data_IF_845883283524
#
_entry.id   IF_845883283524
#
_cell.length_a   1.000
_cell.length_b   1.000
_cell.length_c   1.000
_cell.angle_alpha   90.00
_cell.angle_beta   90.00
_cell.angle_gamma   90.00
#
_symmetry.space_group_name_H-M   'P 1'
#
loop_
_entity.id
_entity.type
_entity.pdbx_description
1 polymer ?
#
# COMPACT_ATOMS: atom_id res chain seq x y z
N UNK A 1 17.41 9.50 -2.81
CA UNK A 1 16.03 9.80 -4.15
C UNK A 1 16.95 10.54 -5.48
N UNK A 2 16.60 10.41 -6.32
CA UNK A 2 16.83 10.93 -7.78
C UNK A 2 16.14 12.45 -7.92
N UNK A 3 16.26 13.10 -7.65
CA UNK A 3 15.17 14.49 -7.98
C UNK A 3 14.29 14.31 -8.59
N UNK A 4 13.24 14.37 -7.86
CA UNK A 4 12.03 14.22 -8.31
C UNK A 4 11.29 15.42 -9.62
N UNK A 5 10.97 14.41 -10.41
CA UNK A 5 10.39 15.96 -11.46
C UNK A 5 8.98 15.84 -11.45
N UNK A 6 8.98 17.30 -11.20
CA UNK A 6 7.38 17.44 -11.18
C UNK A 6 7.04 17.83 -12.36
N UNK A 7 5.45 18.15 -12.53
CA UNK A 7 5.08 19.00 -12.97
C UNK A 7 5.22 19.87 -13.67
N UNK A 8 5.77 20.95 -12.46
CA UNK A 8 6.43 22.18 -13.11
C UNK A 8 7.77 22.31 -13.75
N UNK A 9 8.81 20.97 -13.61
CA UNK A 9 10.24 20.72 -14.10
C UNK A 9 9.31 20.60 -15.46
N UNK A 10 8.65 19.56 -15.64
CA UNK A 10 8.81 18.60 -17.00
C UNK A 10 6.93 18.59 -17.29
N UNK A 11 6.81 18.44 -18.16
CA UNK A 11 5.33 18.09 -18.35
C UNK A 11 4.80 17.87 -20.05
N UNK A 12 5.63 17.24 -20.76
CA UNK A 12 5.82 17.18 -22.10
C UNK A 12 4.59 16.84 -22.73
N UNK A 13 4.10 15.76 -22.11
CA UNK A 13 2.14 15.17 -22.41
C UNK A 13 1.34 15.75 -22.19
N UNK A 14 1.51 16.58 -21.23
CA UNK A 14 0.50 17.72 -20.78
C UNK A 14 -0.59 16.81 -19.78
N UNK A 15 -0.09 16.05 -18.75
CA UNK A 15 -0.47 15.37 -17.93
C UNK A 15 -1.04 15.92 -16.39
N UNK A 16 -0.47 16.83 -16.58
CA UNK A 16 -1.46 17.55 -15.55
C UNK A 16 -2.46 17.84 -15.00
N UNK A 17 -3.49 18.23 -16.12
CA UNK A 17 -4.73 18.29 -16.38
C UNK A 17 -5.74 16.76 -15.57
N UNK A 18 -4.76 15.71 -16.26
CA UNK A 18 -5.45 14.36 -16.06
C UNK A 18 -4.88 13.77 -14.38
N UNK A 19 -3.15 14.33 -14.10
CA UNK A 19 -3.91 14.11 -12.62
C UNK A 19 -4.44 15.53 -11.76
N UNK A 20 -4.68 16.50 -11.99
CA UNK A 20 -6.19 17.20 -11.29
C UNK A 20 -7.46 16.32 -11.28
N UNK A 21 -7.78 15.77 -12.41
CA UNK A 21 -9.11 15.07 -12.87
C UNK A 21 -8.87 13.87 -11.69
N UNK A 22 -7.74 13.15 -11.67
CA UNK A 22 -7.69 11.52 -10.45
C UNK A 22 -8.11 12.33 -9.45
N UNK A 23 -7.31 13.15 -9.23
CA UNK A 23 -7.56 13.92 -7.71
C UNK A 23 -8.83 14.30 -7.08
N UNK A 24 -9.70 15.27 -8.19
CA UNK A 24 -10.75 15.56 -7.90
C UNK A 24 -12.16 14.46 -7.77
N UNK A 25 -11.63 13.52 -8.84
CA UNK A 25 -12.83 11.83 -8.77
C UNK A 25 -12.12 11.68 -7.77
N UNK A 26 -10.81 11.31 -7.20
CA UNK A 26 -10.65 10.54 -5.50
C UNK A 26 -11.72 11.47 -4.60
N UNK A 27 -11.63 12.54 -4.84
CA UNK A 27 -12.35 13.98 -3.72
C UNK A 27 -13.78 13.51 -3.65
N UNK A 28 -13.99 13.64 -4.80
CA UNK A 28 -15.45 13.82 -4.91
C UNK A 28 -16.26 11.74 -4.20
N UNK A 29 -15.86 11.23 -4.49
CA UNK A 29 -16.20 9.97 -4.81
C UNK A 29 -15.54 9.09 -3.80
N UNK A 30 -16.46 8.59 -2.33
CA UNK A 30 -15.68 7.66 -1.39
C UNK A 30 -15.88 6.39 -1.68
N UNK A 31 -16.50 5.66 -3.01
CA UNK A 31 -16.86 4.71 -3.28
C UNK A 31 -15.69 4.08 -4.38
N UNK A 32 -15.00 4.91 -4.57
CA UNK A 32 -14.27 4.39 -6.11
C UNK A 32 -12.85 3.45 -5.42
N UNK A 33 -12.90 2.98 -5.16
CA UNK A 33 -11.12 1.85 -5.02
C UNK A 33 -11.67 0.37 -4.42
N UNK A 34 -10.78 0.07 -5.24
CA UNK A 34 -9.80 0.20 -6.45
C UNK A 34 -9.98 1.16 -7.47
N UNK A 35 -8.91 1.88 -7.80
CA UNK A 35 -9.21 2.74 -9.33
C UNK A 35 -7.97 1.55 -9.91
N UNK A 36 -7.73 1.50 -11.48
CA UNK A 36 -6.46 1.12 -11.96
C UNK A 36 -5.94 2.43 -13.35
N UNK A 37 -4.88 3.33 -13.42
CA UNK A 37 -4.09 3.76 -14.42
C UNK A 37 -3.82 2.68 -15.64
N UNK A 38 -4.57 2.47 -16.53
CA UNK A 38 -4.06 0.89 -17.16
C UNK A 38 -3.24 2.32 -18.59
N UNK A 39 -2.35 1.30 -19.08
CA UNK A 39 -1.66 2.17 -20.03
C UNK A 39 -0.63 0.49 -20.54
N UNK A 40 0.14 0.41 -21.85
CA UNK A 40 1.41 0.10 -22.01
C UNK A 40 2.72 -0.15 -21.94
N UNK A 41 3.47 -0.67 -21.71
CA UNK A 41 4.75 -0.22 -21.08
C UNK A 41 5.14 1.08 -21.56
N UNK A 42 6.79 1.40 -21.22
CA UNK A 42 7.21 2.37 -21.80
C UNK A 42 6.01 3.89 -21.98
N UNK A 43 4.68 3.81 -21.84
CA UNK A 43 4.17 5.07 -21.95
C UNK A 43 4.24 6.18 -20.63
N UNK A 44 5.19 5.85 -19.63
CA UNK A 44 5.69 6.87 -18.52
C UNK A 44 4.73 7.33 -17.73
N UNK A 45 3.99 5.34 -17.28
CA UNK A 45 2.73 5.86 -16.33
C UNK A 45 3.50 5.82 -14.56
N UNK A 46 4.46 5.22 -14.30
CA UNK A 46 5.53 5.72 -13.12
C UNK A 46 5.99 6.96 -13.22
N UNK A 47 6.27 7.70 -13.92
CA UNK A 47 6.96 8.63 -13.70
C UNK A 47 5.79 9.52 -13.54
N UNK A 48 4.51 9.71 -14.32
CA UNK A 48 3.11 9.90 -13.99
C UNK A 48 2.65 9.79 -12.52
N UNK A 49 2.94 8.48 -11.90
CA UNK A 49 2.80 8.45 -10.72
C UNK A 49 3.50 9.19 -9.39
N UNK A 50 4.59 9.02 -9.95
CA UNK A 50 5.67 9.96 -8.82
C UNK A 50 5.18 11.52 -9.22
N UNK A 51 5.02 11.95 -9.78
CA UNK A 51 4.56 13.85 -10.59
C UNK A 51 3.46 13.61 -9.47
N UNK A 52 2.19 12.76 -9.58
CA UNK A 52 1.12 12.70 -9.14
C UNK A 52 0.80 12.52 -7.18
N UNK A 53 2.01 12.01 -6.90
CA UNK A 53 2.30 11.89 -5.69
C UNK A 53 2.92 13.18 -4.88
N UNK A 54 3.82 13.36 -5.83
CA UNK A 54 4.08 14.56 -5.34
C UNK A 54 3.24 15.80 -4.96
N UNK A 55 2.76 16.04 -6.61
CA UNK A 55 1.69 17.09 -6.32
C UNK A 55 0.34 16.81 -5.58
N UNK A 56 -0.18 15.76 -5.02
CA UNK A 56 -0.94 15.72 -3.91
C UNK A 56 -0.30 16.05 -2.80
N UNK A 57 1.16 15.72 -2.14
CA UNK A 57 1.70 15.79 -0.99
C UNK A 57 2.15 17.58 -0.88
N UNK A 58 2.10 17.97 -1.94
CA UNK A 58 2.37 19.42 -1.94
C UNK A 58 1.67 20.66 -2.02
N UNK A 59 0.36 20.47 -2.99
CA UNK A 59 -0.22 21.44 -3.01
C UNK A 59 -2.24 20.39 -2.55
N UNK A 60 -1.97 19.37 -1.97
CA UNK A 60 -3.35 19.06 -1.68
C UNK A 60 -3.28 18.24 -0.25
N UNK A 61 -2.46 18.79 0.17
CA UNK A 61 -2.24 17.86 2.10
C UNK A 61 -3.17 18.07 2.91
N UNK A 62 -3.85 19.29 2.90
CA UNK A 62 -4.87 19.39 3.80
C UNK A 62 -5.87 18.58 3.37
N UNK A 63 -5.97 17.92 2.81
CA UNK A 63 -7.46 16.59 2.20
C UNK A 63 -6.65 15.41 2.30
N UNK A 64 -6.19 15.38 1.28
CA UNK A 64 -5.16 14.13 0.89
C UNK A 64 -3.73 13.78 1.22
N UNK A 65 -3.55 12.63 0.99
CA UNK A 65 -1.74 12.34 1.44
C UNK A 65 -1.78 11.01 0.42
N UNK A 66 -0.62 10.93 -0.31
CA UNK A 66 -0.52 10.05 -1.02
C UNK A 66 0.61 9.02 -1.08
N UNK A 67 0.93 7.87 -1.02
CA UNK A 67 2.27 7.10 -0.86
C UNK A 67 2.06 6.24 -2.07
N UNK A 68 3.81 5.55 -2.61
CA UNK A 68 3.76 4.58 -3.27
C UNK A 68 4.31 3.75 -2.82
N UNK A 69 3.93 2.59 -3.68
CA UNK A 69 4.40 1.09 -3.55
C UNK A 69 4.60 0.67 -5.01
N UNK A 70 6.30 0.34 -5.04
CA UNK A 70 6.66 -0.40 -6.43
C UNK A 70 6.38 -1.97 -6.13
N UNK A 71 5.34 -2.46 -6.42
CA UNK A 71 5.16 -3.92 -5.89
C UNK A 71 6.59 -4.91 -7.01
N UNK A 72 7.03 -4.38 -8.08
CA UNK A 72 8.05 -5.33 -8.43
C UNK A 72 9.74 -5.10 -7.63
N UNK A 73 9.56 -4.33 -7.66
CA UNK A 73 10.79 -3.66 -6.37
C UNK A 73 10.89 -4.67 -4.54
N UNK A 74 9.45 -4.73 -4.86
CA UNK A 74 9.29 -6.18 -3.72
C UNK A 74 8.91 -7.27 -3.60
N UNK A 75 8.65 -7.73 -4.85
CA UNK A 75 8.16 -9.43 -5.09
C UNK A 75 9.51 -9.93 -4.87
N UNK A 76 11.02 -9.30 -4.68
CA UNK A 76 11.58 -10.78 -4.19
C UNK A 76 11.64 -11.14 -2.86
N UNK A 77 11.42 -10.18 -2.18
CA UNK A 77 10.89 -10.86 -0.85
C UNK A 77 10.15 -11.59 -0.29
N UNK A 78 8.88 -11.46 -1.65
CA UNK A 78 8.07 -12.58 -1.33
C UNK A 78 6.92 -12.47 -0.21
N UNK A 79 7.02 -11.51 0.30
CA UNK A 79 6.19 -11.14 1.50
C UNK A 79 5.57 -9.92 1.19
N UNK A 80 4.39 -9.72 0.65
CA UNK A 80 3.43 -8.45 -0.13
C UNK A 80 2.74 -7.72 1.14
N UNK A 81 2.15 -8.81 2.24
CA UNK A 81 1.60 -8.42 3.47
C UNK A 81 2.67 -7.48 3.88
N UNK A 82 4.11 -7.54 4.59
CA UNK A 82 4.87 -6.93 5.09
C UNK A 82 5.31 -5.94 4.62
N UNK A 83 5.63 -6.03 3.70
CA UNK A 83 5.84 -5.00 2.28
C UNK A 83 4.52 -3.57 2.34
N UNK A 84 3.80 -4.24 2.25
CA UNK A 84 2.82 -2.78 2.00
C UNK A 84 2.19 -2.28 3.19
N UNK A 85 2.37 -3.25 4.86
CA UNK A 85 2.09 -2.46 5.83
C UNK A 85 3.51 -1.32 6.24
N UNK A 86 4.66 -2.29 5.67
CA UNK A 86 6.06 -1.32 5.82
C UNK A 86 6.02 0.12 4.99
N UNK A 87 5.22 0.18 3.80
CA UNK A 87 4.76 1.31 3.19
C UNK A 87 4.03 2.18 3.69
N UNK A 88 2.86 1.46 4.40
CA UNK A 88 1.73 2.37 4.98
C UNK A 88 2.37 3.07 6.13
N UNK A 89 3.30 2.15 6.97
CA UNK A 89 4.02 2.79 8.25
C UNK A 89 4.82 4.03 7.63
N UNK A 90 5.47 3.79 6.56
CA UNK A 90 6.39 5.07 5.77
C UNK A 90 5.48 5.93 5.19
N UNK A 91 4.64 6.02 4.68
CA UNK A 91 3.87 7.12 4.25
C UNK A 91 2.37 7.66 4.77
N UNK A 92 2.18 7.02 5.78
CA UNK A 92 0.56 7.80 5.98
C UNK A 92 0.78 7.79 7.81
N UNK A 93 2.03 6.67 8.30
CA UNK A 93 1.71 6.76 10.13
C UNK A 93 2.32 8.19 10.60
N UNK A 94 1.76 9.15 11.30
CA UNK A 94 2.58 10.15 12.01
C UNK A 94 3.22 9.51 12.98
N UNK A 95 4.39 10.07 13.82
CA UNK A 95 5.16 9.95 14.70
C UNK A 95 4.48 9.47 15.83
N UNK A 96 3.44 9.81 16.45
CA UNK A 96 2.83 9.86 17.64
C UNK A 96 2.18 8.42 17.83
N UNK A 97 1.68 7.70 16.51
CA UNK A 97 0.85 6.42 16.25
C UNK A 97 1.93 5.39 15.68
N UNK A 98 2.89 5.27 15.45
CA UNK A 98 3.73 4.64 15.27
C UNK A 98 4.02 3.67 16.35
N UNK A 99 4.12 3.92 17.42
CA UNK A 99 4.03 2.74 18.59
C UNK A 99 2.52 1.70 18.04
N UNK A 100 1.81 2.37 18.29
CA UNK A 100 0.61 1.37 18.36
C UNK A 100 0.21 0.72 16.43
N UNK A 101 0.69 1.48 15.62
CA UNK A 101 1.06 0.95 14.43
C UNK A 101 1.74 -0.88 14.30
N UNK A 102 3.01 -0.23 15.04
CA UNK A 102 4.40 -1.80 15.07
C UNK A 102 3.89 -2.79 16.04
N UNK A 103 2.85 -2.31 17.09
CA UNK A 103 2.12 -3.67 17.80
C UNK A 103 1.32 -3.79 17.25
N UNK A 104 0.17 -3.34 16.42
CA UNK A 104 -1.03 -4.08 15.94
C UNK A 104 -0.27 -5.05 14.41
N UNK A 105 0.52 -4.28 13.99
CA UNK A 105 1.29 -5.08 12.81
C UNK A 105 2.37 -5.93 13.05
N UNK A 106 2.73 -6.22 14.51
CA UNK A 106 3.44 -7.17 14.92
C UNK A 106 2.38 -8.56 15.20
N UNK A 107 1.69 -7.95 15.52
CA UNK A 107 0.06 -9.15 15.92
C UNK A 107 -0.10 -9.50 14.46
N UNK A 108 -0.14 -8.94 13.92
CA UNK A 108 -0.57 -9.16 12.34
C UNK A 108 0.44 -10.25 11.46
N UNK A 109 1.69 -9.89 11.83
CA UNK A 109 2.74 -10.89 11.47
C UNK A 109 2.89 -12.38 12.18
N UNK A 110 2.70 -12.29 13.75
CA UNK A 110 2.41 -13.40 14.44
C UNK A 110 1.31 -14.20 14.39
N UNK A 111 0.45 -13.73 14.10
CA UNK A 111 -0.97 -14.60 13.46
C UNK A 111 -0.87 -14.61 12.49
N UNK A 112 -0.01 -14.69 11.20
CA UNK A 112 0.05 -14.85 10.05
C UNK A 112 1.30 -16.03 9.79
N UNK A 113 1.65 -15.85 11.06
CA UNK A 113 2.51 -17.37 11.29
C UNK A 113 3.84 -17.12 9.91
N UNK A 114 4.23 -15.62 9.78
CA UNK A 114 5.11 -15.20 8.77
C UNK A 114 6.56 -15.31 9.72
N UNK A 115 7.41 -15.84 8.67
CA UNK A 115 8.97 -15.79 9.42
C UNK A 115 9.15 -14.57 8.66
N UNK A 116 9.45 -13.31 10.08
CA UNK A 116 10.33 -12.22 9.57
C UNK A 116 11.59 -12.84 8.81
N UNK A 117 11.78 -12.51 7.47
CA UNK A 117 12.37 -13.01 6.81
C UNK A 117 13.70 -11.52 7.36
N UNK A 118 14.80 -12.14 7.03
CA UNK A 118 16.17 -11.04 7.44
C UNK A 118 16.14 -9.57 6.16
N UNK A 119 14.63 -9.10 5.68
CA UNK A 119 14.44 -8.14 5.05
C UNK A 119 15.31 -7.03 5.84
N UNK A 120 15.62 -5.96 4.58
CA UNK A 120 16.18 -4.77 4.71
C UNK A 120 15.17 -3.88 4.72
N UNK A 121 14.28 -4.00 5.60
CA UNK A 121 13.31 -3.12 5.87
C UNK A 121 13.64 -1.95 6.54
N UNK A 122 13.42 -1.05 6.20
CA UNK A 122 13.77 0.77 7.33
C UNK A 122 13.73 0.47 8.88
N UNK A 123 12.44 -0.55 8.46
CA UNK A 123 11.46 -0.44 10.19
C UNK A 123 12.01 -1.90 10.61
N UNK A 124 12.53 -2.52 10.12
CA UNK A 124 12.93 -4.01 10.88
C UNK A 124 13.04 -3.73 12.20
N UNK A 125 14.44 -2.99 12.79
CA UNK A 125 14.56 -2.94 14.24
C UNK A 125 13.65 -2.46 14.92
N UNK A 126 12.73 -1.92 14.33
CA UNK A 126 11.30 -0.93 15.58
C UNK A 126 10.13 -2.16 15.33
N UNK A 127 10.00 -2.99 14.07
CA UNK A 127 9.06 -3.98 14.03
C UNK A 127 9.90 -5.24 14.69
N UNK A 128 11.01 -5.35 15.29
CA UNK A 128 11.44 -6.32 16.20
C UNK A 128 11.59 -6.54 17.10
N UNK A 129 11.47 -5.22 17.76
CA UNK A 129 11.13 -4.74 19.42
C UNK A 129 9.66 -4.83 19.64
N UNK A 130 8.85 -4.10 18.54
CA UNK A 130 7.81 -4.27 19.03
C UNK A 130 7.18 -5.83 19.07
N UNK A 131 7.66 -6.72 17.62
CA UNK A 131 7.36 -8.05 17.81
C UNK A 131 7.98 -8.77 19.37
N UNK A 132 9.04 -8.56 19.91
CA UNK A 132 9.58 -9.20 21.09
C UNK A 132 8.23 -8.46 22.05
N UNK A 133 7.92 -7.25 22.14
CA UNK A 133 7.12 -6.90 23.15
C UNK A 133 5.68 -7.30 23.77
N UNK A 134 5.52 -7.78 22.09
CA UNK A 134 4.27 -8.20 22.00
C UNK A 134 3.89 -9.71 21.72
N UNK A 135 5.02 -10.90 21.68
CA UNK A 135 4.66 -11.46 21.67
C UNK A 135 4.48 -12.72 23.17
N UNK A 136 4.69 -11.98 24.50
CA UNK A 136 4.02 -12.49 25.66
C UNK A 136 2.99 -12.58 25.32
N UNK A 137 2.66 -11.42 25.32
CA UNK A 137 0.84 -11.08 25.34
C UNK A 137 -0.10 -11.93 24.05
N UNK A 138 0.99 -11.92 23.09
CA UNK A 138 0.09 -12.70 21.88
C UNK A 138 0.08 -14.62 22.36
N UNK A 139 1.03 -14.70 22.74
CA UNK A 139 1.55 -16.79 23.12
C UNK A 139 0.34 -16.60 23.87
N UNK A 140 -0.32 -15.93 25.26
CA UNK A 140 -1.14 -16.14 25.76
C UNK A 140 -2.63 -16.08 25.44
N UNK A 141 -2.83 -15.41 24.23
CA UNK A 141 -3.90 -15.39 23.48
C UNK A 141 -4.17 -16.43 22.41
N UNK A 142 -3.22 -16.85 22.17
CA UNK A 142 -3.13 -17.59 21.03
C UNK A 142 -3.59 -19.20 20.18
N UNK A 143 -4.50 -19.56 21.04
CA UNK A 143 -5.15 -20.90 20.93
C UNK A 143 -5.98 -20.49 19.74
N UNK A 144 -6.79 -19.78 19.37
CA UNK A 144 -8.04 -19.63 18.49
C UNK A 144 -7.34 -18.97 17.16
N UNK A 145 -7.04 -19.49 16.61
CA UNK A 145 -6.06 -18.84 15.08
C UNK A 145 -6.42 -18.14 13.81
N UNK A 146 -7.78 -18.02 13.52
CA UNK A 146 -8.23 -17.32 12.53
C UNK A 146 -8.60 -16.38 12.92
N UNK A 147 -9.77 -16.15 13.74
CA UNK A 147 -10.70 -15.03 14.55
C UNK A 147 -9.76 -13.65 15.00
N UNK A 148 -8.55 -14.02 15.10
CA UNK A 148 -7.34 -13.20 15.62
C UNK A 148 -6.92 -12.51 14.30
N UNK A 149 -6.82 -13.18 13.14
CA UNK A 149 -6.19 -12.53 12.01
C UNK A 149 -6.91 -11.21 11.95
N UNK A 150 -8.15 -11.57 11.26
CA UNK A 150 -9.27 -10.66 11.09
C UNK A 150 -9.64 -9.67 11.95
N UNK A 151 -9.81 -10.06 13.38
CA UNK A 151 -9.63 -8.49 14.26
C UNK A 151 -8.55 -8.05 14.39
N UNK A 152 -7.28 -8.15 14.39
CA UNK A 152 -6.06 -7.76 13.81
C UNK A 152 -5.89 -6.64 13.01
N UNK A 153 -6.64 -7.12 11.66
CA UNK A 153 -6.76 -6.33 10.75
C UNK A 153 -8.21 -5.44 11.08
N UNK A 154 -8.87 -5.39 11.78
CA UNK A 154 -9.78 -4.46 11.98
C UNK A 154 -9.16 -3.24 12.74
N UNK A 155 -8.61 -3.75 13.30
CA UNK A 155 -8.14 -3.16 14.54
C UNK A 155 -6.99 -1.67 13.75
N UNK A 156 -6.29 -2.85 12.56
CA UNK A 156 -5.65 -1.62 11.60
C UNK A 156 -6.49 -0.62 11.26
N UNK A 157 -7.60 -1.74 10.34
CA UNK A 157 -8.68 -0.29 10.03
C UNK A 157 -9.21 1.11 11.01
N UNK A 158 -9.61 0.63 11.87
CA UNK A 158 -9.82 1.80 13.09
C UNK A 158 -8.43 2.63 13.26
N UNK A 159 -7.39 2.02 13.39
CA UNK A 159 -6.30 2.90 13.25
C UNK A 159 -6.00 3.80 12.16
N UNK A 160 -6.00 3.11 11.01
CA UNK A 160 -5.99 4.26 9.59
C UNK A 160 -6.95 5.41 9.47
N UNK A 161 -8.36 5.07 10.30
CA UNK A 161 -9.60 5.88 10.24
C UNK A 161 -9.28 7.00 11.20
N UNK A 162 -8.91 6.90 12.59
CA UNK A 162 -8.14 7.48 13.86
C UNK A 162 -7.10 8.24 13.08
N UNK A 163 -6.30 7.97 12.30
CA UNK A 163 -5.34 8.46 11.67
C UNK A 163 -5.64 9.66 10.94
N UNK A 164 -6.23 9.38 9.60
CA UNK A 164 -6.88 9.98 8.40
C UNK A 164 -7.52 10.89 8.89
N UNK A 165 -8.45 10.71 9.84
CA UNK A 165 -10.11 11.82 10.41
C UNK A 165 -10.24 12.88 9.27
N UNK A 166 -9.62 13.53 8.59
CA UNK A 166 -10.58 14.35 7.92
C UNK A 166 -9.89 14.38 6.28
N UNK A 167 -8.89 13.71 6.56
CA UNK A 167 -7.97 13.18 4.78
C UNK A 167 -7.91 11.89 4.65
N UNK A 168 -8.12 11.96 3.00
CA UNK A 168 -7.78 10.86 2.72
C UNK A 168 -6.45 10.33 1.96
N UNK A 169 -6.39 9.22 2.32
CA UNK A 169 -4.96 8.18 1.66
C UNK A 169 -4.92 7.78 0.61
N UNK A 170 -4.18 7.90 -0.16
CA UNK A 170 -4.10 7.26 -1.81
C UNK A 170 -2.89 6.59 -1.38
N UNK A 171 -2.59 5.13 -2.16
CA UNK A 171 -1.84 4.72 -2.38
C UNK A 171 -1.70 3.92 -3.44
N UNK A 172 -0.71 4.58 -4.27
CA UNK A 172 -0.78 4.10 -5.30
C UNK A 172 0.34 3.01 -5.89
N UNK A 173 0.09 1.90 -6.46
CA UNK A 173 0.33 0.76 -6.54
C UNK A 173 0.80 0.51 -7.82
N UNK A 174 2.08 0.25 -8.31
CA UNK A 174 3.04 0.31 -9.69
C UNK A 174 4.02 -1.13 -9.63
N UNK A 175 3.78 -1.59 -10.97
CA UNK A 175 4.43 -2.25 -11.51
C UNK A 175 3.86 -3.64 -11.46
N UNK A 176 2.46 -3.89 -10.80
CA UNK A 176 1.94 -5.17 -10.47
C UNK A 176 2.10 -6.06 -11.46
N UNK A 177 2.26 -5.53 -12.92
CA UNK A 177 2.14 -6.40 -13.92
C UNK A 177 3.29 -7.31 -14.28
N UNK A 178 4.26 -6.59 -13.18
CA UNK A 178 5.91 -7.48 -13.60
C UNK A 178 6.18 -8.03 -12.80
N UNK A 179 5.33 -8.56 -11.70
CA UNK A 179 5.61 -9.70 -10.62
C UNK A 179 5.27 -11.05 -11.21
N UNK A 180 6.15 -11.47 -10.01
CA UNK A 180 5.29 -13.34 -10.00
C UNK A 180 4.20 -12.93 -10.10
N UNK A 181 3.61 -14.32 -10.41
CA UNK A 181 1.86 -14.40 -10.47
C UNK A 181 1.92 -15.21 -8.80
N UNK A 182 2.39 -15.64 -7.99
CA UNK A 182 2.21 -15.80 -7.11
C UNK A 182 1.96 -14.61 -6.22
N UNK A 183 3.04 -13.49 -6.20
CA UNK A 183 3.06 -12.49 -5.33
C UNK A 183 1.99 -11.36 -6.29
N UNK A 184 2.12 -11.49 -7.27
CA UNK A 184 0.87 -10.28 -7.46
C UNK A 184 -0.43 -10.71 -7.12
N UNK A 185 -1.00 -11.96 -6.96
CA UNK A 185 -2.49 -12.49 -6.29
C UNK A 185 -2.14 -12.67 -5.15
N UNK A 186 -1.11 -12.46 -4.35
CA UNK A 186 -0.82 -12.80 -2.89
C UNK A 186 -1.11 -11.30 -2.50
N UNK A 187 -0.53 -9.95 -3.15
CA UNK A 187 -1.03 -9.19 -3.15
C UNK A 187 -2.23 -8.51 -3.27
N UNK A 188 -2.92 -9.01 -4.37
CA UNK A 188 -4.51 -8.17 -4.91
C UNK A 188 -5.31 -9.23 -3.52
N UNK A 189 -4.95 -10.81 -2.94
CA UNK A 189 -5.54 -10.84 -2.39
C UNK A 189 -5.29 -9.58 -0.42
N UNK A 190 -4.25 -9.70 -0.30
CA UNK A 190 -3.84 -9.02 1.18
C UNK A 190 -4.83 -7.35 0.64
N UNK A 191 -4.60 -6.72 -0.34
CA UNK A 191 -5.38 -5.40 -0.50
C UNK A 191 -6.90 -5.77 -0.51
N UNK A 192 -7.48 -6.67 -0.90
CA UNK A 192 -9.09 -7.04 -1.01
C UNK A 192 -9.43 -7.18 0.30
N UNK A 193 -8.74 -7.74 1.71
CA UNK A 193 -9.32 -8.04 2.84
C UNK A 193 -8.69 -6.91 3.80
N UNK A 194 -7.15 -6.04 3.70
CA UNK A 194 -7.03 -5.37 4.80
C UNK A 194 -7.30 -3.69 4.26
N UNK A 195 -7.44 -3.58 3.11
CA UNK A 195 -7.96 -2.08 2.39
C UNK A 195 -9.14 -1.58 2.25
N UNK A 196 -10.52 -2.46 2.60
CA UNK A 196 -11.88 -2.18 2.58
C UNK A 196 -12.12 -0.87 3.44
N UNK A 197 -11.79 0.40 3.35
CA UNK A 197 -11.96 1.51 4.30
C UNK A 197 -12.21 3.17 3.54
N UNK A 198 -13.36 3.70 3.90
CA UNK A 198 -12.80 4.66 3.00
C UNK A 198 -12.10 5.65 2.45
N UNK A 199 -11.25 5.84 4.13
CA UNK A 199 -10.03 6.60 4.11
C UNK A 199 -8.99 5.93 3.50
N UNK A 200 -8.56 5.03 3.20
CA UNK A 200 -7.35 4.75 2.26
C UNK A 200 -7.88 3.91 0.92
N UNK A 201 -7.49 4.62 0.08
CA UNK A 201 -8.11 4.25 -1.42
C UNK A 201 -6.97 3.61 -2.30
N UNK A 202 -7.53 3.14 -3.24
CA UNK A 202 -5.81 1.76 -3.81
C UNK A 202 -6.38 2.50 -5.50
N UNK A 203 -4.69 3.06 -6.13
CA UNK A 203 -4.69 3.31 -7.33
C UNK A 203 -3.78 2.13 -7.93
N UNK A 204 -3.94 1.32 -8.45
CA UNK A 204 -3.06 0.60 -9.22
C UNK A 204 -2.98 1.45 -10.58
N UNK A 205 -1.51 1.35 -10.59
CA UNK A 205 -0.52 2.05 -12.28
C UNK A 205 -0.55 0.57 -13.27
N UNK A 206 -0.87 0.13 -14.11
CA UNK A 206 -0.49 -1.06 -14.60
C UNK A 206 -0.83 -1.30 -16.07
N UNK A 207 -0.26 -2.34 -16.80
CA UNK A 207 -0.68 -2.70 -18.00
C UNK A 207 -1.70 -3.85 -17.79
N UNK A 208 -3.20 -3.30 -18.32
CA UNK A 208 -4.22 -4.89 -17.54
C UNK A 208 -4.28 -6.06 -18.51
N UNK A 209 -3.43 -5.86 -20.01
CA UNK A 209 -3.51 -6.68 -20.75
C UNK A 209 -2.64 -8.05 -19.52
N UNK A 210 -1.56 -7.38 -19.56
CA UNK A 210 0.02 -8.16 -18.57
C UNK A 210 -0.34 -9.33 -17.51
N UNK A 211 -1.68 -7.93 -16.55
CA UNK A 211 -2.42 -8.76 -15.43
C UNK A 211 -2.55 -9.39 -15.76
N UNK A 212 -3.59 -9.45 -16.40
CA UNK A 212 -4.62 -10.54 -17.19
C UNK A 212 -3.55 -11.63 -17.91
N UNK A 213 -2.58 -11.92 -17.79
CA UNK A 213 -1.90 -13.06 -18.46
C UNK A 213 -1.48 -13.25 -17.27
N UNK A 214 -1.11 -12.75 -16.28
CA UNK A 214 -0.40 -13.40 -14.94
C UNK A 214 -1.47 -13.92 -14.15
N UNK A 215 -2.61 -13.85 -14.55
CA UNK A 215 -3.72 -14.47 -13.48
C UNK A 215 -4.15 -15.96 -14.70
N UNK A 216 -4.04 -15.78 -15.89
CA UNK A 216 -4.22 -16.82 -16.61
C UNK A 216 -3.43 -17.95 -16.15
N UNK A 217 -2.43 -17.10 -15.88
CA UNK A 217 -0.92 -18.98 -15.69
C UNK A 217 -1.11 -19.31 -14.66
N UNK A 218 -2.26 -18.48 -13.58
CA UNK A 218 -2.49 -19.34 -11.77
C UNK A 218 -3.96 -19.96 -12.19
N UNK A 219 -4.88 -19.66 -12.62
CA UNK A 219 -6.18 -19.75 -12.98
C UNK A 219 -6.46 -20.93 -13.80
N UNK A 220 -5.48 -20.98 -15.06
CA UNK A 220 -6.41 -21.38 -16.35
C UNK A 220 -6.89 -19.81 -17.17
N UNK A 221 -7.48 -20.29 -18.58
CA UNK A 221 -7.87 -19.83 -19.28
C UNK A 221 -10.18 -19.91 -19.06
#
# INVERSE_FOLDING_TARGET
MPDIITFADRDEFNRKPFACNLIKLLEDNNDLSPLAINGAWGTGKTEFCFKTVHFINSEHNDKLVAGYFDAFSEDHFNDPLTSLLATLYKSFIPNENKSDYLAIMAKIILAGGQKILNHSYPIIGELTQAIKETRDSVIQENFANRANIESNFEELRLLIEKIAHEKTFILFIDELDRCRPDFALQLLEVIKHVFNTEHLKIVFVINFDQLVEIVKLKYGN
#
